data_IF_112283456377
#
_entry.id   IF_112283456377
#
_cell.length_a   1.000
_cell.length_b   1.000
_cell.length_c   1.000
_cell.angle_alpha   90.00
_cell.angle_beta   90.00
_cell.angle_gamma   90.00
#
_symmetry.space_group_name_H-M   'P 1'
#
loop_
_entity.id
_entity.type
_entity.pdbx_description
1 polymer ?
#
# COMPACT_ATOMS: atom_id res chain seq x y z
N UNK A 1 -16.31 21.77 -12.69
CA UNK A 1 -15.48 21.42 -11.39
C UNK A 1 -14.23 21.87 -11.54
N UNK A 2 -13.69 23.16 -10.86
CA UNK A 2 -12.18 23.59 -10.72
C UNK A 2 -11.59 22.68 -9.61
N UNK A 3 -10.20 22.21 -9.37
CA UNK A 3 -9.80 21.32 -8.66
C UNK A 3 -8.50 22.19 -8.42
N UNK A 4 -8.30 22.91 -7.35
CA UNK A 4 -6.82 23.35 -6.97
C UNK A 4 -6.20 22.73 -5.70
N UNK A 5 -5.07 22.23 -6.22
CA UNK A 5 -4.10 21.73 -4.70
C UNK A 5 -3.55 22.75 -4.41
N UNK A 6 -3.45 23.17 -3.04
CA UNK A 6 -3.07 24.32 -2.33
C UNK A 6 -1.79 23.37 -1.38
N UNK A 7 -0.92 23.66 -1.20
CA UNK A 7 0.32 23.32 -0.77
C UNK A 7 0.24 24.13 0.80
N UNK A 8 -0.04 23.47 2.23
CA UNK A 8 -0.03 23.88 3.56
C UNK A 8 1.83 24.64 3.68
N UNK A 9 2.22 25.46 3.22
CA UNK A 9 3.11 26.04 3.98
C UNK A 9 3.77 26.36 5.22
N UNK A 10 2.15 27.03 5.85
CA UNK A 10 2.35 27.09 7.34
C UNK A 10 1.14 26.84 7.98
N UNK A 11 1.08 26.29 9.27
CA UNK A 11 -0.06 25.61 9.94
C UNK A 11 -1.14 26.90 10.05
N UNK A 12 -0.65 27.78 10.53
CA UNK A 12 -1.41 29.02 11.02
C UNK A 12 -2.46 28.76 9.39
N UNK A 13 -2.32 28.73 7.82
CA UNK A 13 -3.21 28.76 7.16
C UNK A 13 -4.64 27.25 7.39
N UNK A 14 -3.79 26.69 8.36
CA UNK A 14 -4.97 25.63 8.00
C UNK A 14 -6.54 26.12 8.55
N UNK A 15 -6.17 27.52 9.29
CA UNK A 15 -7.78 27.94 10.37
C UNK A 15 -8.30 28.79 9.74
N UNK A 16 -7.44 29.50 8.41
CA UNK A 16 -7.94 30.59 7.20
C UNK A 16 -8.85 29.26 6.33
N UNK A 17 -8.06 27.86 5.80
CA UNK A 17 -8.79 27.32 5.15
C UNK A 17 -10.24 26.56 5.56
N UNK A 18 -10.18 26.54 7.43
CA UNK A 18 -11.48 26.24 7.65
C UNK A 18 -12.54 26.85 7.99
N UNK A 19 -11.97 28.48 7.75
CA UNK A 19 -13.11 29.59 7.90
C UNK A 19 -13.88 29.86 6.33
N UNK A 20 -12.72 29.49 5.21
CA UNK A 20 -13.20 29.50 3.72
C UNK A 20 -14.18 28.47 3.56
N UNK A 21 -13.95 27.38 4.56
CA UNK A 21 -14.71 26.47 4.39
C UNK A 21 -16.18 26.18 5.12
N UNK A 22 -16.04 27.24 6.22
CA UNK A 22 -17.32 27.13 6.96
C UNK A 22 -18.14 27.91 5.68
N UNK A 23 -17.29 29.16 5.10
CA UNK A 23 -18.13 29.91 4.22
C UNK A 23 -18.84 29.36 3.11
N UNK A 24 -18.79 27.83 2.75
CA UNK A 24 -18.82 27.25 1.44
C UNK A 24 -18.18 27.89 0.13
N UNK A 25 -17.18 27.87 0.54
CA UNK A 25 -16.23 28.70 -0.46
C UNK A 25 -15.42 27.31 -1.22
N UNK A 26 -14.97 27.25 -0.38
CA UNK A 26 -13.61 25.18 -0.72
C UNK A 26 -14.36 24.35 0.06
N UNK A 27 -14.07 23.26 -0.43
CA UNK A 27 -14.52 22.34 0.11
C UNK A 27 -13.05 21.08 0.12
N UNK A 28 -12.67 20.49 1.27
CA UNK A 28 -11.38 19.53 1.91
C UNK A 28 -11.92 18.47 0.89
N UNK A 29 -11.33 18.41 -0.07
CA UNK A 29 -11.01 16.74 -1.00
C UNK A 29 -10.06 16.34 -0.15
N UNK A 30 -10.20 15.82 0.87
CA UNK A 30 -9.20 14.50 1.64
C UNK A 30 -9.54 13.56 0.30
N UNK A 31 -7.85 13.74 -0.12
CA UNK A 31 -7.85 11.87 -0.88
C UNK A 31 -7.77 10.90 -0.04
N UNK A 32 -8.23 9.70 0.23
CA UNK A 32 -7.90 9.17 1.23
C UNK A 32 -6.47 8.27 0.55
N UNK A 33 -5.32 8.54 0.97
CA UNK A 33 -4.09 7.30 0.96
C UNK A 33 -4.93 6.39 -0.03
N UNK A 34 -4.63 5.89 -1.50
CA UNK A 34 -5.20 4.74 -1.69
C UNK A 34 -4.43 3.83 -1.22
N UNK A 35 -4.81 3.06 -0.43
CA UNK A 35 -3.92 1.93 0.13
C UNK A 35 -4.28 1.11 -1.22
N UNK A 36 -2.76 0.97 -1.74
CA UNK A 36 -2.37 0.20 -2.23
C UNK A 36 -2.75 -1.18 -1.27
N UNK A 37 -3.16 -2.90 -2.17
CA UNK A 37 -3.64 -3.76 -1.52
C UNK A 37 -1.92 -4.87 -1.54
N UNK A 38 -1.32 -5.02 -0.17
CA UNK A 38 -0.39 -5.29 -0.14
C UNK A 38 -0.16 -6.50 -0.92
N UNK A 39 1.06 -6.86 -1.48
CA UNK A 39 0.86 -7.85 -2.70
C UNK A 39 0.37 -9.65 -2.51
N UNK A 40 1.37 -9.14 -1.01
CA UNK A 40 1.07 -11.19 -0.23
C UNK A 40 -0.78 -10.56 -0.06
N UNK A 41 -1.33 -10.12 -0.37
CA UNK A 41 -2.44 -10.04 -0.03
C UNK A 41 -3.60 -10.23 -1.46
N UNK A 42 -2.43 -9.79 -2.40
CA UNK A 42 -3.18 -10.37 -3.78
C UNK A 42 -2.87 -11.83 -3.64
N UNK A 43 -1.53 -12.33 -3.91
CA UNK A 43 -1.15 -13.94 -3.99
C UNK A 43 -1.77 -15.01 -3.22
N UNK A 44 -2.28 -14.90 -2.18
CA UNK A 44 -2.92 -14.99 -0.79
C UNK A 44 -3.98 -16.27 -2.00
N UNK A 45 -3.01 -17.64 -1.95
CA UNK A 45 -3.84 -18.95 -2.36
C UNK A 45 -3.91 -18.51 -3.98
N UNK A 46 -2.98 -17.83 -4.91
CA UNK A 46 -2.81 -18.22 -6.23
C UNK A 46 -1.86 -19.76 -6.44
N UNK A 47 -1.43 -20.35 -5.58
CA UNK A 47 -0.84 -21.48 -5.37
C UNK A 47 -1.59 -22.50 -5.00
N UNK A 48 -2.08 -23.94 -5.62
CA UNK A 48 -2.48 -25.20 -4.62
C UNK A 48 -1.69 -25.89 -3.57
N UNK A 49 -2.29 -26.15 -2.38
CA UNK A 49 -1.78 -26.81 -1.60
C UNK A 49 -0.70 -27.01 -2.08
N UNK A 50 -0.92 -28.70 -3.21
CA UNK A 50 -0.11 -29.87 -3.61
C UNK A 50 1.30 -29.08 -4.20
N UNK A 51 0.88 -27.97 -5.06
CA UNK A 51 2.01 -27.26 -5.35
C UNK A 51 2.50 -26.55 -4.79
N UNK A 52 2.28 -26.23 -3.72
CA UNK A 52 3.19 -25.51 -2.51
C UNK A 52 4.10 -26.52 -2.06
N UNK A 53 3.23 -27.99 -1.10
CA UNK A 53 4.25 -29.01 -0.71
C UNK A 53 5.73 -29.41 -1.87
N UNK A 54 5.18 -29.73 -3.41
CA UNK A 54 6.37 -29.94 -4.05
C UNK A 54 7.31 -29.01 -4.28
N UNK A 55 6.79 -27.75 -4.62
CA UNK A 55 7.79 -26.60 -4.40
C UNK A 55 8.70 -26.62 -3.11
N UNK A 56 8.16 -27.17 -2.18
CA UNK A 56 8.59 -26.99 -0.69
C UNK A 56 9.84 -27.69 -0.62
N UNK A 57 9.28 -29.58 -1.06
CA UNK A 57 10.28 -30.69 -1.17
C UNK A 57 11.96 -30.48 -2.40
N UNK A 58 11.03 -29.49 -3.09
CA UNK A 58 12.68 -29.33 -4.17
C UNK A 58 13.23 -28.19 -3.40
N UNK A 59 13.11 -27.35 -2.98
CA UNK A 59 13.70 -26.37 -2.08
C UNK A 59 14.24 -27.09 -0.88
N UNK A 60 14.02 -28.27 -0.18
CA UNK A 60 14.57 -28.64 0.60
C UNK A 60 15.97 -29.85 0.23
N UNK A 61 15.52 -30.12 -0.74
CA UNK A 61 16.42 -31.02 -1.55
C UNK A 61 17.45 -30.29 -1.96
N UNK A 62 17.09 -28.81 -2.62
CA UNK A 62 18.45 -28.21 -3.28
C UNK A 62 19.59 -27.92 -2.20
N UNK A 63 18.83 -27.10 -0.94
CA UNK A 63 20.01 -26.78 0.40
C UNK A 63 20.00 -28.36 0.93
N UNK A 64 19.97 -29.22 1.10
CA UNK A 64 20.79 -30.30 1.69
C UNK A 64 21.29 -31.05 0.66
N UNK A 65 21.31 -30.83 -0.76
CA UNK A 65 22.69 -31.08 -1.80
C UNK A 65 23.64 -29.56 -1.83
N UNK A 66 23.45 -28.61 -1.21
CA UNK A 66 24.59 -27.05 -1.02
C UNK A 66 25.24 -28.01 -0.05
N UNK A 67 24.28 -28.10 1.34
CA UNK A 67 24.76 -28.36 2.55
C UNK A 67 25.80 -29.70 2.60
N UNK A 68 25.76 -30.49 1.66
CA UNK A 68 26.57 -31.50 1.47
C UNK A 68 27.85 -31.60 0.63
N UNK A 69 27.89 -30.27 0.15
CA UNK A 69 29.26 -30.17 -0.72
C UNK A 69 30.24 -28.71 0.13
N UNK A 70 29.92 -28.94 1.53
CA UNK A 70 30.32 -27.58 2.32
C UNK A 70 31.46 -28.59 3.13
#
# INVERSE_FOLDING_TARGET
METITIELTNPKALNLLTELAELNLIRFIKQEPVVKPKLSSLLRGSISTQAADEFNESIQKSRNEWERNI
#
